data_IF_004790313403
#
_entry.id   IF_004790313403
#
_cell.length_a   1.000
_cell.length_b   1.000
_cell.length_c   1.000
_cell.angle_alpha   90.00
_cell.angle_beta   90.00
_cell.angle_gamma   90.00
#
_symmetry.space_group_name_H-M   'P 1'
#
loop_
_entity.id
_entity.type
_entity.pdbx_description
1 polymer ?
#
# COMPACT_ATOMS: atom_id res chain seq x y z
N UNK A 1 23.26 -11.50 29.55
CA UNK A 1 22.61 -9.91 28.79
C UNK A 1 21.53 -10.26 28.47
N UNK A 2 20.09 -10.47 28.98
CA UNK A 2 18.85 -10.41 28.10
C UNK A 2 18.79 -9.79 26.67
N UNK A 3 18.43 -10.04 25.96
CA UNK A 3 18.13 -10.07 24.22
C UNK A 3 16.81 -9.40 24.56
N UNK A 4 15.96 -8.21 24.43
CA UNK A 4 14.48 -7.78 24.35
C UNK A 4 14.15 -8.40 23.06
N UNK A 5 14.18 -9.64 22.63
CA UNK A 5 13.25 -9.86 21.40
C UNK A 5 11.83 -10.27 21.71
N UNK A 6 11.18 -9.38 20.99
CA UNK A 6 9.72 -9.15 21.25
C UNK A 6 8.80 -10.47 21.18
N UNK A 7 8.08 -10.53 22.52
CA UNK A 7 7.56 -11.53 22.18
C UNK A 7 6.41 -11.87 21.53
N UNK A 8 6.24 -11.84 20.35
CA UNK A 8 5.18 -12.77 19.78
C UNK A 8 5.01 -14.00 20.02
N UNK A 9 4.16 -14.37 20.20
CA UNK A 9 3.54 -16.04 20.48
C UNK A 9 4.06 -17.00 18.73
N UNK A 10 4.46 -17.88 18.82
CA UNK A 10 4.75 -18.69 17.22
C UNK A 10 3.53 -18.95 16.84
N UNK A 11 3.06 -18.79 15.67
CA UNK A 11 1.81 -18.82 14.93
C UNK A 11 2.20 -19.90 14.36
N UNK A 12 0.82 -19.94 14.13
CA UNK A 12 0.69 -21.50 13.59
C UNK A 12 0.97 -21.82 11.90
N UNK A 13 1.57 -23.00 11.42
CA UNK A 13 1.44 -23.11 9.76
C UNK A 13 0.49 -22.86 8.81
N UNK A 14 -0.72 -22.69 9.75
CA UNK A 14 -2.42 -22.32 8.31
C UNK A 14 -2.53 -21.59 9.18
N UNK A 15 -3.81 -20.44 9.01
CA UNK A 15 -4.94 -19.71 9.70
C UNK A 15 -5.80 -19.66 8.68
N UNK A 16 -6.95 -19.16 8.49
CA UNK A 16 -8.22 -19.07 7.92
C UNK A 16 -8.78 -17.41 8.56
N UNK A 17 -9.32 -16.86 7.31
CA UNK A 17 -9.44 -16.03 7.66
C UNK A 17 -10.74 -15.81 9.02
N UNK A 18 -11.10 -16.80 9.08
CA UNK A 18 -12.39 -16.73 10.21
C UNK A 18 -11.33 -17.10 11.44
N UNK A 19 -10.82 -17.67 11.76
CA UNK A 19 -9.71 -17.67 12.69
C UNK A 19 -9.07 -16.50 13.24
N UNK A 20 -8.25 -16.12 12.06
CA UNK A 20 -7.42 -14.74 12.59
C UNK A 20 -8.91 -13.64 12.87
N UNK A 21 -10.02 -13.85 12.26
CA UNK A 21 -10.85 -11.96 12.86
C UNK A 21 -11.37 -12.91 13.83
N UNK A 22 -11.01 -13.89 14.65
CA UNK A 22 -11.51 -14.14 15.85
C UNK A 22 -11.05 -14.18 16.82
N UNK A 23 -9.27 -13.38 16.52
CA UNK A 23 -8.18 -13.12 17.76
C UNK A 23 -8.38 -11.54 18.19
N UNK A 24 -8.12 -11.34 19.52
CA UNK A 24 -8.24 -10.15 19.88
C UNK A 24 -7.43 -9.07 19.00
N UNK A 25 -8.22 -7.45 18.91
CA UNK A 25 -8.08 -6.33 17.81
C UNK A 25 -6.05 -6.61 17.62
N UNK A 26 -5.58 -6.47 18.91
CA UNK A 26 -4.12 -6.14 19.02
C UNK A 26 -3.48 -6.64 18.61
N UNK A 27 -3.72 -8.11 18.64
CA UNK A 27 -3.21 -9.12 17.79
C UNK A 27 -3.70 -9.43 16.47
N UNK A 28 -4.71 -9.76 15.94
CA UNK A 28 -5.33 -9.77 14.27
C UNK A 28 -4.59 -8.78 13.55
N UNK A 29 -4.86 -7.28 14.60
CA UNK A 29 -4.11 -6.28 13.45
C UNK A 29 -2.78 -6.45 12.82
N UNK A 30 -2.09 -6.98 13.51
CA UNK A 30 -0.89 -7.43 13.35
C UNK A 30 0.15 -8.68 12.84
N UNK A 31 -0.67 -9.28 12.03
CA UNK A 31 -0.82 -9.90 11.35
C UNK A 31 -1.37 -10.54 9.90
N UNK A 32 -0.77 -10.59 8.98
CA UNK A 32 -1.09 -11.13 7.30
C UNK A 32 -0.96 -12.00 6.85
N UNK A 33 -2.36 -12.61 6.69
CA UNK A 33 -1.84 -14.11 5.35
C UNK A 33 -1.81 -14.01 4.00
N UNK A 34 -0.63 -15.07 4.27
CA UNK A 34 -0.53 -15.12 3.05
C UNK A 34 -0.35 -16.58 2.81
N UNK A 35 -1.56 -17.16 1.52
CA UNK A 35 -2.36 -18.19 1.22
C UNK A 35 -2.10 -18.73 1.73
N UNK A 36 -2.48 -18.58 3.08
CA UNK A 36 -3.41 -19.22 4.56
C UNK A 36 -1.79 -19.19 5.92
N UNK A 37 -0.69 -18.86 5.34
CA UNK A 37 0.08 -18.61 6.19
C UNK A 37 0.33 -17.52 6.69
N UNK A 38 -0.05 -17.43 8.07
CA UNK A 38 -0.08 -15.89 8.96
C UNK A 38 1.91 -15.57 9.02
N UNK A 39 1.82 -14.27 9.66
CA UNK A 39 3.28 -13.44 9.17
C UNK A 39 2.62 -12.79 10.71
N UNK A 40 3.33 -11.81 11.15
CA UNK A 40 3.74 -11.01 11.90
C UNK A 40 4.19 -10.00 11.41
N UNK A 41 3.19 -9.14 10.91
CA UNK A 41 3.98 -7.02 10.51
C UNK A 41 3.97 -6.16 11.89
N UNK A 42 5.40 -5.49 11.43
CA UNK A 42 6.15 -4.45 12.75
C UNK A 42 4.68 -3.73 12.51
N UNK A 43 4.08 -2.79 13.72
CA UNK A 43 3.98 -1.79 13.63
C UNK A 43 4.95 -0.89 13.72
N UNK A 44 4.87 0.13 12.37
CA UNK A 44 5.97 1.23 12.13
C UNK A 44 5.91 2.53 13.27
N UNK A 45 6.84 2.77 13.11
CA UNK A 45 7.18 4.27 14.41
C UNK A 45 5.71 5.24 14.00
N UNK A 46 5.36 5.87 14.89
CA UNK A 46 4.04 7.05 15.25
C UNK A 46 4.62 7.76 13.67
N UNK A 47 5.89 7.90 13.14
CA UNK A 47 6.36 8.76 12.24
C UNK A 47 5.68 8.33 10.63
N UNK A 48 5.60 6.86 10.43
CA UNK A 48 4.86 6.51 9.77
C UNK A 48 3.58 6.42 9.66
N UNK A 49 3.35 6.27 10.89
CA UNK A 49 1.63 6.74 10.68
C UNK A 49 1.02 7.64 10.24
N UNK A 50 1.91 8.96 10.67
CA UNK A 50 1.60 10.58 9.77
C UNK A 50 1.49 10.75 8.99
N UNK A 51 2.84 10.09 8.01
CA UNK A 51 2.75 10.41 7.17
C UNK A 51 1.68 9.62 6.34
N UNK A 52 1.77 8.42 6.37
CA UNK A 52 0.32 7.56 6.11
C UNK A 52 -1.37 8.55 6.04
N UNK A 53 -1.54 8.76 6.83
CA UNK A 53 -2.32 10.13 7.47
C UNK A 53 -2.77 11.11 6.52
N UNK A 54 -1.36 11.87 6.04
CA UNK A 54 -1.38 13.03 5.75
C UNK A 54 -1.59 12.65 4.00
N UNK A 55 -0.99 11.36 3.45
CA UNK A 55 -1.42 11.15 1.97
C UNK A 55 -2.39 10.78 1.90
N UNK A 56 -3.02 10.16 3.03
CA UNK A 56 -4.52 9.74 2.63
C UNK A 56 -5.35 10.73 2.73
N UNK A 57 -4.83 12.08 3.45
CA UNK A 57 -6.00 13.02 3.37
C UNK A 57 -6.16 14.13 2.40
N UNK A 58 -4.73 14.20 1.59
CA UNK A 58 -4.51 14.76 0.82
C UNK A 58 -4.92 14.13 -0.65
N UNK A 59 -4.98 12.88 -0.81
CA UNK A 59 -5.51 12.23 -1.71
C UNK A 59 -7.40 12.36 -1.46
N UNK A 60 -7.67 11.70 -0.62
CA UNK A 60 -8.89 12.09 -0.42
C UNK A 60 -9.53 13.18 -0.89
N UNK A 61 -8.90 14.07 -0.65
CA UNK A 61 -9.31 15.83 -0.95
C UNK A 61 -9.14 15.97 -2.25
N UNK A 62 -8.32 15.30 -2.49
CA UNK A 62 -8.10 15.70 -4.39
C UNK A 62 -9.50 14.47 -5.13
N UNK A 63 -9.68 13.76 -4.67
CA UNK A 63 -10.63 12.37 -4.84
C UNK A 63 -12.02 13.31 -4.63
N UNK A 64 -12.38 13.92 -3.67
CA UNK A 64 -13.29 14.67 -3.33
C UNK A 64 -13.47 15.87 -4.63
N UNK A 65 -12.66 16.38 -4.76
CA UNK A 65 -12.72 17.37 -5.54
C UNK A 65 -13.42 16.67 -6.94
N UNK A 66 -12.33 15.40 -7.42
CA UNK A 66 -12.94 14.74 -8.95
C UNK A 66 -14.22 14.77 -8.78
N UNK A 67 -14.47 13.91 -8.00
CA UNK A 67 -16.29 13.55 -7.61
C UNK A 67 -17.06 14.48 -7.72
N UNK A 68 -16.59 15.56 -7.48
CA UNK A 68 -17.12 17.14 -7.59
C UNK A 68 -17.57 17.44 -9.07
N UNK A 69 -16.46 17.11 -9.55
CA UNK A 69 -16.34 18.01 -11.11
C UNK A 69 -16.86 16.93 -12.35
N UNK A 70 -16.59 15.43 -11.88
CA UNK A 70 -17.12 14.67 -12.86
C UNK A 70 -18.35 13.11 -11.93
N UNK A 71 -19.34 13.75 -12.22
CA UNK A 71 -20.64 13.00 -11.61
C UNK A 71 -20.64 12.15 -12.17
N UNK A 72 -20.38 10.45 -11.54
CA UNK A 72 -20.87 9.40 -11.96
C UNK A 72 -19.00 8.65 -11.38
N UNK A 73 -18.56 9.25 -11.02
CA UNK A 73 -17.21 8.29 -10.44
C UNK A 73 -17.38 8.39 -8.41
N UNK A 74 -16.87 7.48 -8.30
CA UNK A 74 -16.51 6.75 -6.88
C UNK A 74 -15.56 6.42 -6.28
N UNK A 75 -14.71 7.44 -5.26
CA UNK A 75 -13.46 7.10 -4.39
C UNK A 75 -13.58 7.23 -3.17
N UNK A 76 -13.19 5.99 -2.75
CA UNK A 76 -12.56 5.64 -1.47
C UNK A 76 -11.03 6.33 -1.14
N UNK A 77 -11.01 6.54 -0.08
CA UNK A 77 -9.49 6.53 0.06
C UNK A 77 -9.55 6.48 1.84
N UNK A 78 -8.40 5.43 2.26
CA UNK A 78 -8.25 5.08 3.36
C UNK A 78 -6.81 4.45 3.88
N UNK A 79 -6.74 4.04 5.00
CA UNK A 79 -5.69 3.78 5.62
C UNK A 79 -5.65 2.53 6.35
N UNK A 80 -4.36 1.35 6.66
CA UNK A 80 -4.50 0.40 7.40
C UNK A 80 -5.78 -0.80 7.49
N UNK A 81 -5.99 -0.65 6.24
CA UNK A 81 -7.02 -1.68 5.97
C UNK A 81 -6.63 -2.70 4.84
N UNK A 82 -7.07 -4.05 5.23
CA UNK A 82 -6.60 -5.16 4.55
C UNK A 82 -7.37 -5.25 3.09
N UNK A 83 -6.51 -5.47 1.92
CA UNK A 83 -6.73 -6.00 0.94
C UNK A 83 -6.28 -6.99 0.68
N UNK A 84 -7.70 -7.83 0.10
CA UNK A 84 -7.52 -9.00 -0.19
C UNK A 84 -7.16 -9.81 -1.53
N UNK A 85 -6.05 -9.98 -2.01
CA UNK A 85 -5.58 -11.11 -3.00
C UNK A 85 -5.49 -11.65 -3.57
N UNK A 86 -7.09 -12.44 -3.11
CA UNK A 86 -7.59 -13.92 -3.42
C UNK A 86 -9.24 -13.45 -2.85
N UNK A 87 -9.84 -14.05 -3.77
CA UNK A 87 -11.18 -14.33 -2.97
C UNK A 87 -12.06 -15.43 -1.97
N UNK A 88 -11.09 -15.91 -1.81
CA UNK A 88 -10.50 -16.73 -0.72
C UNK A 88 -10.59 -16.00 0.32
N UNK A 89 -9.81 -15.13 0.91
CA UNK A 89 -9.74 -14.20 1.80
C UNK A 89 -8.71 -14.52 2.68
N UNK A 90 -7.98 -15.65 1.94
CA UNK A 90 -6.14 -16.66 2.78
C UNK A 90 -5.03 -15.43 1.92
N UNK A 91 -5.45 -15.01 1.62
CA UNK A 91 -4.16 -13.98 1.05
C UNK A 91 -4.75 -12.40 0.58
N UNK A 92 -3.50 -11.81 1.62
CA UNK A 92 -3.92 -10.18 1.78
C UNK A 92 -2.81 -9.43 2.05
N UNK A 93 -2.68 -8.29 2.04
CA UNK A 93 -1.83 -7.54 2.73
C UNK A 93 -2.57 -5.31 3.21
N UNK A 94 -1.56 -5.33 4.15
CA UNK A 94 -2.34 -4.16 4.70
C UNK A 94 -1.36 -2.87 4.39
N UNK A 95 -2.01 -1.99 2.80
CA UNK A 95 -1.14 -1.28 2.97
C UNK A 95 -1.25 0.00 4.06
N UNK A 96 0.08 1.19 3.72
CA UNK A 96 -0.55 2.55 4.56
C UNK A 96 -1.05 2.70 4.32
N UNK A 97 -1.63 3.64 3.24
CA UNK A 97 -2.65 4.20 2.24
C UNK A 97 -3.33 3.14 1.26
N UNK A 98 -4.43 3.80 0.64
CA UNK A 98 -4.99 3.46 -1.23
C UNK A 98 -6.25 4.01 -1.02
N UNK A 99 -6.28 4.05 -2.42
CA UNK A 99 -7.35 4.49 -3.21
C UNK A 99 -8.00 3.10 -3.98
N UNK A 100 -9.26 3.30 -4.11
CA UNK A 100 -10.13 2.54 -4.65
C UNK A 100 -11.68 2.29 -5.09
N UNK A 101 -12.14 1.93 -5.73
CA UNK A 101 -13.50 2.10 -6.32
C UNK A 101 -14.57 1.75 -4.87
N UNK A 102 -15.84 3.01 -4.99
CA UNK A 102 -16.57 2.84 -3.65
C UNK A 102 -17.62 1.54 -3.75
N UNK A 103 -17.54 0.83 -2.83
CA UNK A 103 -18.38 -0.73 -3.07
C UNK A 103 -19.67 -0.37 -2.85
N UNK A 104 -20.19 -1.07 -3.34
CA UNK A 104 -21.61 -1.37 -3.93
C UNK A 104 -22.62 -1.49 -2.22
N UNK A 105 -22.43 -2.05 -1.69
CA UNK A 105 -22.28 -2.17 -0.41
C UNK A 105 -21.71 -1.91 0.83
N UNK A 106 -22.25 -1.21 2.31
CA UNK A 106 -21.36 -1.09 3.22
C UNK A 106 -20.53 -2.38 3.92
N UNK A 107 -19.57 -2.03 4.45
CA UNK A 107 -18.35 -3.27 5.46
C UNK A 107 -18.17 -4.55 4.14
N UNK A 108 -18.47 -4.03 3.04
CA UNK A 108 -17.47 -4.82 2.12
C UNK A 108 -16.40 -5.00 1.93
N UNK A 109 -16.26 -6.64 1.65
CA UNK A 109 -14.41 -6.27 2.14
C UNK A 109 -13.78 -6.00 0.80
N UNK A 110 -12.67 -5.47 0.85
CA UNK A 110 -11.47 -4.72 -0.25
C UNK A 110 -10.87 -5.29 -1.25
N UNK A 111 -11.05 -6.31 -2.13
CA UNK A 111 -10.54 -7.21 -3.06
C UNK A 111 -9.18 -6.26 -3.95
N UNK A 112 -7.95 -6.63 -4.32
CA UNK A 112 -7.25 -6.10 -5.55
C UNK A 112 -8.17 -5.13 -6.22
N UNK A 113 -8.41 -6.04 -7.02
CA UNK A 113 -9.22 -6.13 -8.31
C UNK A 113 -10.76 -4.35 -8.65
N UNK A 114 -10.75 -3.85 -6.67
CA UNK A 114 -11.19 -3.13 -6.25
C UNK A 114 -10.05 -1.59 -6.36
N UNK A 115 -8.78 -2.06 -6.07
CA UNK A 115 -7.79 -1.18 -5.38
C UNK A 115 -7.20 -0.71 -6.91
N UNK A 116 -6.80 0.58 -7.10
CA UNK A 116 -6.19 1.42 -7.69
C UNK A 116 -4.66 2.15 -7.34
N UNK A 117 -4.50 2.36 -6.66
CA UNK A 117 -3.52 3.33 -5.41
C UNK A 117 -3.07 1.91 -4.78
N UNK A 118 -1.90 1.47 -4.11
CA UNK A 118 -1.60 0.97 -3.05
C UNK A 118 -0.43 2.14 -2.70
N UNK A 119 -0.07 2.28 -1.35
CA UNK A 119 1.08 2.87 -0.81
C UNK A 119 1.73 2.30 0.63
N UNK A 120 3.21 2.49 0.16
CA UNK A 120 3.79 1.87 1.56
C UNK A 120 4.75 2.78 2.37
N UNK A 121 4.82 3.52 3.45
CA UNK A 121 5.32 4.11 3.82
C UNK A 121 6.75 3.59 4.52
N UNK A 122 7.92 4.22 3.94
CA UNK A 122 9.22 3.68 3.92
C UNK A 122 10.30 4.21 5.25
N UNK A 123 10.22 3.61 5.93
CA UNK A 123 10.73 3.41 6.96
C UNK A 123 12.60 3.32 6.86
N UNK A 124 13.78 3.91 7.30
CA UNK A 124 15.36 3.51 7.11
C UNK A 124 15.32 2.26 7.58
N UNK A 125 14.80 1.36 8.43
CA UNK A 125 14.72 0.03 8.91
C UNK A 125 14.00 -0.92 8.23
N UNK A 126 13.44 -0.56 7.15
CA UNK A 126 12.69 -1.62 6.32
C UNK A 126 13.36 -2.51 5.63
N UNK A 127 13.12 -3.70 5.22
CA UNK A 127 13.90 -4.42 4.42
C UNK A 127 13.77 -4.56 3.64
N UNK A 128 14.45 -4.60 2.60
CA UNK A 128 14.63 -3.91 1.04
C UNK A 128 13.73 -5.58 0.40
N UNK A 129 14.12 -6.92 1.47
CA UNK A 129 13.30 -7.97 0.35
C UNK A 129 12.11 -8.15 1.00
N UNK A 130 11.45 -7.26 1.85
CA UNK A 130 9.82 -7.59 2.40
C UNK A 130 9.31 -6.59 1.45
N UNK A 131 9.72 -5.11 1.40
CA UNK A 131 9.14 -4.39 0.10
C UNK A 131 9.37 -5.07 -1.09
N UNK A 132 9.93 -5.22 -1.95
CA UNK A 132 10.35 -6.30 -3.16
C UNK A 132 8.84 -7.29 -2.92
N UNK A 133 8.47 -7.93 -2.15
CA UNK A 133 7.98 -9.21 -1.86
C UNK A 133 6.75 -8.25 -2.08
N UNK A 134 5.63 -7.21 -0.75
CA UNK A 134 4.71 -7.02 -1.50
C UNK A 134 4.74 -6.15 -2.16
N UNK A 135 5.64 -5.52 -3.31
CA UNK A 135 5.23 -4.96 -4.34
C UNK A 135 4.78 -5.60 -5.23
N UNK A 136 5.71 -7.01 -5.49
CA UNK A 136 5.34 -8.11 -6.21
C UNK A 136 3.95 -8.90 -6.11
N UNK A 137 3.28 -8.90 -5.00
CA UNK A 137 2.19 -9.22 -4.74
C UNK A 137 0.91 -8.27 -4.97
N UNK A 138 1.09 -6.95 -4.73
CA UNK A 138 0.32 -6.38 -5.70
C UNK A 138 0.29 -6.18 -7.25
N UNK A 139 1.30 -6.18 -7.59
CA UNK A 139 1.50 -6.56 -9.23
C UNK A 139 0.99 -7.63 -9.68
N UNK A 140 1.23 -8.74 -8.76
CA UNK A 140 0.69 -10.41 -9.38
C UNK A 140 -0.79 -10.21 -9.10
N UNK A 141 -1.24 -9.34 -8.20
CA UNK A 141 -2.66 -9.39 -7.94
C UNK A 141 -3.55 -8.35 -8.50
N UNK A 142 -2.67 -7.18 -9.41
CA UNK A 142 -3.10 -6.74 -10.83
C UNK A 142 -3.41 -4.83 -10.16
N UNK A 143 -2.99 -4.81 -9.18
CA UNK A 143 -3.16 -2.72 -8.77
C UNK A 143 -2.74 -2.29 -9.71
N UNK A 144 -2.75 -0.88 -10.07
CA UNK A 144 -2.79 -0.49 -10.97
C UNK A 144 -1.48 0.68 -11.23
N UNK A 145 -1.43 1.06 -9.59
CA UNK A 145 -0.41 1.60 -8.89
C UNK A 145 -0.28 1.28 -8.12
N UNK A 146 1.18 1.24 -7.32
CA UNK A 146 2.04 1.15 -6.54
C UNK A 146 2.89 2.28 -5.97
N UNK A 147 2.67 2.85 -4.64
CA UNK A 147 3.61 4.15 -4.56
C UNK A 147 4.64 3.68 -3.45
N UNK A 148 5.77 4.03 -3.33
CA UNK A 148 6.67 3.89 -2.21
C UNK A 148 7.00 5.76 -1.92
N UNK A 149 6.70 5.65 -0.26
CA UNK A 149 7.31 6.89 0.34
C UNK A 149 8.30 6.70 1.11
N UNK A 150 9.32 7.43 0.67
CA UNK A 150 10.38 7.57 1.85
C UNK A 150 10.92 8.58 2.26
N UNK A 151 10.86 8.47 3.62
CA UNK A 151 11.02 9.22 4.39
C UNK A 151 12.47 9.96 4.86
N UNK A 152 12.95 11.39 5.26
CA UNK A 152 14.24 11.62 5.43
C UNK A 152 14.83 10.66 6.39
N UNK A 153 16.21 11.01 6.92
CA UNK A 153 16.96 10.15 7.87
C UNK A 153 16.26 10.67 9.05
N UNK A 154 15.57 11.47 9.57
CA UNK A 154 15.32 11.82 11.06
C UNK A 154 13.93 11.54 11.16
N UNK A 155 12.89 10.88 9.94
CA UNK A 155 11.51 10.55 9.81
C UNK A 155 10.93 11.74 9.93
N UNK A 156 11.14 13.23 9.93
CA UNK A 156 10.63 14.23 9.93
C UNK A 156 10.00 14.68 8.47
N UNK A 157 9.83 14.34 7.85
CA UNK A 157 9.25 14.78 6.17
C UNK A 157 9.43 13.48 5.22
N UNK A 158 8.69 14.06 4.14
CA UNK A 158 8.73 12.74 3.36
C UNK A 158 9.89 13.00 2.56
N UNK A 159 11.38 12.96 1.98
CA UNK A 159 12.19 13.01 1.19
C UNK A 159 11.53 12.95 -0.44
N UNK A 160 11.39 11.95 -0.85
CA UNK A 160 11.01 11.25 -1.78
C UNK A 160 9.56 10.23 -1.96
N UNK A 161 8.42 10.91 -3.35
CA UNK A 161 8.10 9.45 -3.48
C UNK A 161 7.87 9.16 -5.08
N UNK A 162 8.18 8.06 -5.04
CA UNK A 162 8.44 6.87 -5.94
C UNK A 162 6.56 6.41 -6.30
N UNK A 163 6.74 6.44 -7.70
CA UNK A 163 5.63 6.58 -8.49
C UNK A 163 5.13 5.14 -9.44
N UNK A 164 4.64 4.21 -9.15
CA UNK A 164 4.95 2.51 -10.41
C UNK A 164 3.75 2.58 -10.84
N UNK A 165 4.05 2.22 -11.82
CA UNK A 165 2.54 1.80 -12.62
C UNK A 165 2.66 0.09 -13.27
N UNK A 166 1.62 -0.74 -13.04
CA UNK A 166 1.85 -1.74 -13.35
C UNK A 166 1.42 -2.37 -14.95
N UNK A 167 2.75 -2.85 -14.96
CA UNK A 167 3.48 -3.33 -16.40
C UNK A 167 3.46 -4.99 -16.57
N UNK A 168 3.14 -5.13 -17.81
CA UNK A 168 3.94 -6.54 -18.34
C UNK A 168 5.04 -6.31 -19.02
N UNK A 169 6.43 -7.37 -18.87
CA UNK A 169 7.27 -7.38 -19.88
C UNK A 169 7.26 -7.31 -21.21
N UNK A 170 7.30 -6.44 -22.04
CA UNK A 170 7.17 -6.95 -23.29
C UNK A 170 8.49 -6.79 -24.09
N UNK A 171 9.06 -7.34 -25.02
CA UNK A 171 10.31 -7.16 -26.04
C UNK A 171 11.27 -7.79 -25.34
N UNK A 172 10.70 -9.10 -24.87
CA UNK A 172 11.96 -10.54 -23.94
C UNK A 172 12.81 -10.63 -24.89
N UNK A 173 14.28 -11.09 -24.81
CA UNK A 173 15.16 -11.75 -25.75
C UNK A 173 14.55 -13.25 -26.14
N UNK A 174 15.21 -13.41 -27.32
CA UNK A 174 14.44 -15.05 -27.17
C UNK A 174 14.34 -15.98 -26.50
N UNK A 175 13.91 -16.86 -25.98
CA UNK A 175 14.16 -17.24 -24.69
C UNK A 175 13.84 -17.41 -23.34
N UNK A 176 13.80 -16.01 -23.01
CA UNK A 176 13.57 -15.18 -21.87
C UNK A 176 12.15 -15.17 -21.65
N UNK A 177 11.77 -15.90 -20.28
CA UNK A 177 10.49 -15.44 -19.80
C UNK A 177 10.56 -15.14 -18.50
N UNK A 178 9.51 -14.11 -18.43
CA UNK A 178 9.89 -13.56 -16.93
C UNK A 178 8.87 -14.35 -15.67
N UNK A 179 9.97 -14.06 -15.03
CA UNK A 179 9.32 -14.99 -13.32
C UNK A 179 7.90 -14.69 -12.52
N UNK A 180 7.92 -13.30 -12.90
CA UNK A 180 6.63 -12.61 -12.69
C UNK A 180 5.65 -12.07 -13.97
N UNK A 181 4.39 -11.93 -14.77
CA UNK A 181 4.05 -12.12 -16.07
C UNK A 181 3.63 -10.14 -15.45
N UNK A 182 3.27 -9.87 -14.43
CA UNK A 182 3.22 -8.77 -13.53
C UNK A 182 4.05 -8.26 -13.22
N UNK A 183 4.42 -6.52 -13.09
CA UNK A 183 5.43 -5.92 -12.54
C UNK A 183 5.24 -4.32 -12.71
N UNK A 184 5.52 -3.71 -11.51
CA UNK A 184 5.42 -2.43 -11.79
C UNK A 184 6.69 -1.67 -12.43
N UNK A 185 6.80 -0.93 -12.93
CA UNK A 185 7.02 -0.16 -13.50
C UNK A 185 7.55 1.46 -13.51
N UNK A 186 8.86 1.97 -12.66
CA UNK A 186 9.27 3.31 -11.90
C UNK A 186 8.74 4.34 -13.15
N UNK A 187 7.41 5.59 -13.41
CA UNK A 187 7.26 5.71 -14.36
C UNK A 187 7.54 7.50 -13.65
N UNK A 188 7.74 7.92 -11.92
CA UNK A 188 7.65 9.00 -11.67
C UNK A 188 8.42 9.01 -10.14
N UNK A 189 9.70 10.02 -9.74
CA UNK A 189 10.23 10.42 -8.69
C UNK A 189 9.77 11.84 -8.73
N UNK A 190 9.56 11.99 -7.06
CA UNK A 190 8.84 13.49 -6.62
C UNK A 190 9.69 13.85 -5.38
N UNK A 191 10.06 14.90 -5.33
CA UNK A 191 11.11 15.47 -4.50
C UNK A 191 10.63 16.71 -3.95
N UNK A 192 10.22 17.49 -2.75
CA UNK A 192 10.29 18.65 -2.75
C UNK A 192 11.25 19.48 -2.80
N UNK A 193 12.02 19.23 -3.15
CA UNK A 193 13.35 20.13 -3.79
C UNK A 193 13.39 20.02 -5.19
N UNK A 194 12.68 19.45 -5.61
CA UNK A 194 12.89 19.54 -7.52
C UNK A 194 11.34 19.60 -8.02
N UNK A 195 10.26 19.21 -7.92
CA UNK A 195 8.86 19.38 -7.77
C UNK A 195 8.05 20.38 -6.82
N UNK A 196 7.25 21.56 -7.42
CA UNK A 196 6.59 22.38 -6.05
C UNK A 196 5.85 21.14 -5.89
N UNK A 197 4.91 20.81 -6.48
CA UNK A 197 4.09 19.71 -6.00
C UNK A 197 3.96 18.25 -6.23
N UNK A 198 3.19 16.98 -5.65
CA UNK A 198 3.04 15.94 -6.67
C UNK A 198 1.89 15.85 -7.58
N UNK A 199 1.88 15.95 -9.04
CA UNK A 199 1.11 16.25 -10.18
C UNK A 199 0.82 15.05 -10.53
N UNK A 200 -0.21 13.69 -10.72
CA UNK A 200 -0.48 12.60 -11.66
C UNK A 200 -2.33 13.19 -12.23
N UNK A 201 -2.10 12.83 -13.65
CA UNK A 201 -3.95 12.34 -14.01
C UNK A 201 -4.42 11.14 -13.65
N UNK A 202 -4.34 10.22 -13.23
CA UNK A 202 -4.66 9.16 -13.10
C UNK A 202 -4.56 8.40 -11.52
N UNK A 203 -5.26 7.82 -11.33
CA UNK A 203 -7.08 7.92 -11.68
C UNK A 203 -8.17 8.83 -11.66
N UNK A 204 -7.30 10.24 -11.59
CA UNK A 204 -8.44 11.14 -11.21
C UNK A 204 -6.97 12.56 -11.27
N UNK A 205 -7.70 13.82 -11.58
CA UNK A 205 -6.30 14.73 -11.14
C UNK A 205 -6.06 14.81 -9.75
N UNK A 206 -4.79 14.73 -9.71
CA UNK A 206 -3.85 14.75 -8.24
C UNK A 206 -3.22 16.13 -8.55
N UNK A 207 -3.30 16.97 -7.53
CA UNK A 207 -2.31 17.76 -7.35
C UNK A 207 -2.67 17.56 -5.79
N UNK A 208 -0.91 16.90 -5.44
CA UNK A 208 -0.98 17.08 -4.16
C UNK A 208 0.06 17.94 -3.85
N UNK A 209 -0.27 19.34 -2.57
CA UNK A 209 1.19 20.08 -2.53
C UNK A 209 2.03 19.60 -1.30
N UNK A 210 3.37 19.90 -1.38
CA UNK A 210 4.31 19.54 0.18
C UNK A 210 3.40 19.75 1.33
N UNK A 211 3.01 21.08 1.44
CA UNK A 211 2.83 21.58 2.48
C UNK A 211 1.28 21.17 3.25
N UNK A 212 0.34 20.51 2.49
CA UNK A 212 -0.29 19.15 3.20
C UNK A 212 0.20 18.06 3.66
N UNK A 213 1.67 17.62 3.56
CA UNK A 213 2.32 16.81 3.72
C UNK A 213 3.36 17.08 4.88
N UNK A 214 3.72 18.02 5.23
CA UNK A 214 4.51 18.62 6.05
C UNK A 214 4.61 18.25 7.42
N UNK A 215 5.22 18.49 8.44
CA UNK A 215 5.36 18.07 9.99
C UNK A 215 4.63 19.21 10.90
#
# INVERSE_FOLDING_TARGET
MSNPSTKFPPLPDRMTWDELSALPPDQSERIELIKGRPVWVRTGPPEHQRFATRLRNALESAARRSMKARPGECWQVDTETNVFLSRAKDDFLTPDFMVYHCPGEPWTPIFAEDVVIVGEVLSPSNHIGHMLTKQARYAEAGIDEYWEVLLDREGRRIDTILTYVLATPTDLPPGVTPLRPRQYALVSEWSPTVHPEIALNHPFPLALSWADLEY
#
